data_IF_014013212048
#
_entry.id   IF_014013212048
#
_cell.length_a   1.000
_cell.length_b   1.000
_cell.length_c   1.000
_cell.angle_alpha   90.00
_cell.angle_beta   90.00
_cell.angle_gamma   90.00
#
_symmetry.space_group_name_H-M   'P 1'
#
loop_
_entity.id
_entity.type
_entity.pdbx_description
1 polymer ?
#
# COMPACT_ATOMS: atom_id res chain seq x y z
N UNK A 1 -12.85 -17.94 -1.55
CA UNK A 1 -12.33 -16.75 -2.73
C UNK A 1 -12.05 -15.84 -1.68
N UNK A 2 -11.30 -15.60 -0.74
CA UNK A 2 -11.37 -14.53 0.45
C UNK A 2 -11.96 -13.26 -0.18
N UNK A 3 -12.96 -12.43 -0.06
CA UNK A 3 -13.43 -11.27 -0.57
C UNK A 3 -13.04 -10.31 0.79
N UNK A 4 -11.60 -10.13 0.73
CA UNK A 4 -10.79 -9.00 1.39
C UNK A 4 -11.45 -7.33 0.74
N UNK A 5 -12.09 -7.16 1.53
CA UNK A 5 -12.88 -5.35 1.00
C UNK A 5 -12.03 -4.53 0.76
N UNK A 6 -10.91 -4.67 -0.03
CA UNK A 6 -9.73 -3.85 0.24
C UNK A 6 -10.72 -1.82 -0.28
N UNK A 7 -11.56 -2.32 -1.20
CA UNK A 7 -12.04 -0.70 -1.58
C UNK A 7 -12.45 -0.42 -0.23
N UNK A 8 -13.79 -0.85 0.57
CA UNK A 8 -13.13 -0.23 1.64
C UNK A 8 -12.36 0.30 2.79
N UNK A 9 -11.76 -0.68 2.72
CA UNK A 9 -10.59 -0.32 3.58
C UNK A 9 -9.59 1.25 3.25
N UNK A 10 -9.65 0.96 1.63
CA UNK A 10 -9.17 2.12 1.34
C UNK A 10 -9.93 3.25 1.28
N UNK A 11 -11.29 3.30 1.25
CA UNK A 11 -11.69 4.66 1.58
C UNK A 11 -12.03 5.21 2.89
N UNK A 12 -11.95 4.02 4.11
CA UNK A 12 -11.58 4.14 5.50
C UNK A 12 -10.43 4.98 6.04
N UNK A 13 -9.59 4.41 5.25
CA UNK A 13 -7.89 5.00 5.24
C UNK A 13 -7.55 5.97 4.75
N UNK A 14 -8.21 6.40 3.72
CA UNK A 14 -8.25 8.09 2.88
C UNK A 14 -9.16 9.12 3.54
N UNK A 15 -10.33 8.34 4.01
CA UNK A 15 -10.90 9.79 4.85
C UNK A 15 -10.64 9.76 6.78
N UNK A 16 -9.78 8.93 7.19
CA UNK A 16 -9.41 8.80 8.22
C UNK A 16 -7.65 10.41 7.94
N UNK A 17 -7.02 9.46 7.21
CA UNK A 17 -5.49 10.13 6.35
C UNK A 17 -6.31 11.89 6.27
N UNK A 18 -7.27 11.88 5.66
CA UNK A 18 -7.73 13.55 5.07
C UNK A 18 -8.17 14.29 7.05
N UNK A 19 -9.17 13.39 8.06
CA UNK A 19 -9.55 14.36 9.08
C UNK A 19 -8.56 14.81 9.78
N UNK A 20 -7.33 13.57 9.61
CA UNK A 20 -6.10 14.24 10.47
C UNK A 20 -4.84 14.87 9.44
N UNK A 21 -5.34 15.64 8.47
CA UNK A 21 -4.00 16.17 7.75
C UNK A 21 -2.80 15.20 7.29
N UNK A 22 -3.21 14.00 6.95
CA UNK A 22 -1.76 13.03 6.62
C UNK A 22 -2.19 12.79 5.33
N UNK A 23 -1.15 13.17 4.87
CA UNK A 23 -1.02 12.85 3.06
C UNK A 23 -0.81 11.17 2.97
N UNK A 24 -2.10 10.62 2.28
CA UNK A 24 -1.84 9.26 1.70
C UNK A 24 -1.33 9.09 0.44
N UNK A 25 -0.09 8.40 0.19
CA UNK A 25 -0.03 7.90 -0.66
C UNK A 25 -0.06 6.57 -0.87
N UNK A 26 -0.98 6.09 -2.58
CA UNK A 26 -1.22 4.53 -2.64
C UNK A 26 -0.18 4.58 -4.13
N UNK A 27 0.43 3.67 -3.39
CA UNK A 27 1.33 3.01 -5.15
C UNK A 27 0.59 2.13 -5.86
N UNK A 28 1.36 1.60 -6.79
CA UNK A 28 0.29 1.06 -7.73
C UNK A 28 0.69 -0.79 -7.01
N UNK A 29 -0.07 -1.43 -7.56
CA UNK A 29 -0.32 -3.31 -7.39
C UNK A 29 1.04 -3.61 -7.66
N UNK A 30 1.75 -3.25 -8.96
CA UNK A 30 2.90 -4.15 -9.29
C UNK A 30 4.02 -3.44 -8.71
N UNK A 31 3.88 -2.63 -7.48
CA UNK A 31 5.29 -2.28 -6.76
C UNK A 31 6.04 -3.06 -6.24
N UNK A 32 7.40 -3.36 -6.28
CA UNK A 32 7.71 -4.34 -5.62
C UNK A 32 8.17 -4.63 -3.99
N UNK A 33 7.30 -3.88 -3.56
CA UNK A 33 7.55 -3.75 -1.85
C UNK A 33 7.91 -5.42 -1.30
N UNK A 34 7.46 -6.08 -1.56
CA UNK A 34 7.63 -7.70 -0.89
C UNK A 34 8.85 -8.11 -1.41
N UNK A 35 9.47 -7.80 -2.29
CA UNK A 35 10.81 -8.17 -3.31
C UNK A 35 11.81 -7.51 -3.18
N UNK A 36 11.59 -5.84 -2.87
CA UNK A 36 12.55 -4.96 -2.97
C UNK A 36 13.27 -4.96 -1.43
N UNK A 37 14.12 -5.20 -1.12
CA UNK A 37 14.98 -5.53 -0.06
C UNK A 37 15.48 -4.02 0.48
N UNK A 38 14.62 -3.83 2.10
CA UNK A 38 14.54 -2.28 2.63
C UNK A 38 15.99 -1.80 3.14
N UNK A 39 16.94 -2.76 3.16
CA UNK A 39 18.56 -2.82 3.73
C UNK A 39 19.26 -2.24 2.60
N UNK A 40 19.21 -2.75 1.02
CA UNK A 40 19.49 -2.80 0.52
C UNK A 40 19.70 -2.39 -1.19
N UNK A 41 18.22 -1.96 -1.21
CA UNK A 41 17.57 -1.75 -2.53
C UNK A 41 17.48 -2.85 -3.76
N UNK A 42 17.95 -3.90 -3.47
CA UNK A 42 18.02 -5.12 -4.40
C UNK A 42 16.80 -5.66 -4.47
N UNK A 43 16.53 -5.82 -5.94
CA UNK A 43 14.91 -6.44 -5.75
C UNK A 43 14.96 -7.99 -6.33
N UNK A 44 14.49 -8.95 -5.33
CA UNK A 44 14.54 -10.04 -5.78
C UNK A 44 14.19 -10.50 -7.27
N UNK A 45 14.92 -10.72 -8.20
CA UNK A 45 14.27 -11.30 -9.44
C UNK A 45 14.25 -12.37 -9.31
N UNK A 46 13.28 -13.28 -9.50
CA UNK A 46 12.30 -14.88 -9.29
C UNK A 46 12.29 -15.05 -11.16
#
# INVERSE_FOLDING_TARGET
>A
MAQQKFYEFRNKLTNKCHSLGIELRIVDRFYPSSKLCHYCGSIKRI
#
